data_IF_472371118277
#
_entry.id   IF_472371118277
#
_cell.length_a   1.000
_cell.length_b   1.000
_cell.length_c   1.000
_cell.angle_alpha   90.00
_cell.angle_beta   90.00
_cell.angle_gamma   90.00
#
_symmetry.space_group_name_H-M   'P 1'
#
loop_
_entity.id
_entity.type
_entity.pdbx_description
1 polymer ?
#
# COMPACT_ATOMS: atom_id res chain seq x y z
N UNK A 1 36.97 -2.18 10.26
CA UNK A 1 35.83 -0.77 10.49
C UNK A 1 35.27 -1.78 8.59
N UNK A 2 34.24 -2.09 8.07
CA UNK A 2 33.78 -2.01 7.07
C UNK A 2 33.18 -0.75 6.88
N UNK A 3 33.83 0.32 5.38
CA UNK A 3 33.15 1.19 5.14
C UNK A 3 31.82 1.19 5.50
N UNK A 4 30.70 2.02 5.71
CA UNK A 4 29.52 2.38 6.01
C UNK A 4 28.92 2.04 4.05
N UNK A 5 28.10 1.48 3.55
CA UNK A 5 27.68 1.71 2.04
C UNK A 5 27.32 2.67 2.00
N UNK A 6 28.47 3.63 0.73
CA UNK A 6 27.73 5.09 0.14
C UNK A 6 26.21 5.65 0.09
N UNK A 7 25.44 5.93 1.12
CA UNK A 7 24.04 6.63 0.42
C UNK A 7 24.03 6.91 -0.89
N UNK A 8 23.55 6.44 -1.48
CA UNK A 8 22.93 7.05 -2.75
C UNK A 8 22.69 8.52 -3.07
N UNK A 9 23.26 8.87 -4.18
CA UNK A 9 23.18 10.62 -3.94
C UNK A 9 22.06 10.70 -4.40
N UNK A 10 20.98 12.18 -4.25
CA UNK A 10 20.44 12.52 -4.26
C UNK A 10 20.60 13.38 -5.80
N UNK A 11 19.41 12.30 -6.95
CA UNK A 11 18.84 13.32 -8.08
C UNK A 11 18.25 14.58 -8.13
N UNK A 12 18.22 15.37 -8.80
CA UNK A 12 17.75 16.75 -9.35
C UNK A 12 16.73 16.50 -9.64
N UNK A 13 15.66 17.43 -9.53
CA UNK A 13 14.55 16.90 -10.40
C UNK A 13 14.61 17.21 -11.72
N UNK A 14 15.84 18.51 -12.49
CA UNK A 14 15.99 18.43 -13.68
C UNK A 14 16.53 17.40 -14.49
N UNK A 15 17.05 16.06 -13.59
CA UNK A 15 17.32 14.82 -14.00
C UNK A 15 16.67 13.94 -14.42
N UNK A 16 15.57 14.06 -13.63
CA UNK A 16 14.34 13.15 -13.93
C UNK A 16 13.86 13.07 -15.10
N UNK A 17 13.52 12.25 -15.96
CA UNK A 17 12.73 12.54 -17.24
C UNK A 17 11.49 12.17 -16.95
N UNK A 18 10.80 13.05 -17.72
CA UNK A 18 8.95 13.27 -17.64
C UNK A 18 8.44 11.65 -17.74
N UNK A 19 9.29 10.93 -18.65
CA UNK A 19 9.19 9.47 -19.21
C UNK A 19 9.06 8.74 -17.95
N UNK A 20 9.96 8.65 -17.46
CA UNK A 20 10.45 7.85 -16.21
C UNK A 20 9.97 8.09 -14.74
N UNK A 21 9.14 9.43 -14.49
CA UNK A 21 8.80 9.77 -13.20
C UNK A 21 7.47 9.79 -13.37
N UNK A 22 6.78 10.01 -14.60
CA UNK A 22 5.27 10.05 -14.29
C UNK A 22 4.29 8.88 -14.76
N UNK A 23 4.56 8.55 -16.36
CA UNK A 23 4.07 7.46 -17.20
C UNK A 23 4.42 6.46 -16.50
N UNK A 24 5.90 5.98 -16.64
CA UNK A 24 5.99 4.67 -16.18
C UNK A 24 5.56 4.12 -15.25
N UNK A 25 5.42 4.60 -13.46
CA UNK A 25 4.53 4.58 -12.20
C UNK A 25 3.32 4.27 -12.11
N UNK A 26 2.77 4.96 -13.56
CA UNK A 26 1.23 4.67 -13.33
C UNK A 26 0.81 3.52 -14.42
N UNK A 27 1.58 3.17 -15.35
CA UNK A 27 1.92 2.21 -16.76
C UNK A 27 2.23 0.79 -15.47
N UNK A 28 2.71 1.08 -15.05
CA UNK A 28 3.28 -0.39 -13.97
C UNK A 28 2.21 -0.77 -13.15
N UNK A 29 1.69 0.24 -12.33
CA UNK A 29 0.13 0.27 -11.12
C UNK A 29 -0.51 -0.37 -12.25
N UNK A 30 -1.04 0.33 -13.13
CA UNK A 30 -1.97 -0.42 -13.99
C UNK A 30 -1.81 -1.84 -14.64
N UNK A 31 -0.72 -2.30 -15.08
CA UNK A 31 0.09 -3.60 -15.48
C UNK A 31 -0.27 -4.57 -14.22
N UNK A 32 0.15 -4.24 -13.05
CA UNK A 32 0.15 -5.21 -11.83
C UNK A 32 -1.00 -5.70 -11.73
N UNK A 33 -2.06 -4.35 -11.26
CA UNK A 33 -3.41 -4.42 -11.58
C UNK A 33 -4.25 -5.42 -12.37
N UNK A 34 -4.30 -4.81 -13.32
CA UNK A 34 -4.92 -5.83 -14.53
C UNK A 34 -4.52 -7.21 -14.43
N UNK A 35 -2.87 -7.57 -14.22
CA UNK A 35 -2.67 -8.63 -13.84
C UNK A 35 -3.59 -9.82 -12.54
N UNK A 36 -3.10 -8.65 -11.39
CA UNK A 36 -4.11 -9.02 -10.56
C UNK A 36 -6.01 -9.59 -10.92
N UNK A 37 -6.28 -8.37 -11.44
CA UNK A 37 -7.54 -8.70 -11.81
C UNK A 37 -8.09 -9.88 -12.63
N UNK A 38 -7.03 -10.37 -13.36
CA UNK A 38 -6.85 -11.94 -14.51
C UNK A 38 -6.76 -12.97 -13.68
N UNK A 39 -5.61 -12.92 -12.30
CA UNK A 39 -5.48 -14.19 -11.91
C UNK A 39 -6.84 -14.41 -10.45
N UNK A 40 -7.40 -13.54 -10.42
CA UNK A 40 -8.84 -13.36 -9.46
C UNK A 40 -9.59 -13.58 -10.33
N UNK A 41 -9.94 -13.85 -11.76
CA UNK A 41 -11.09 -14.45 -12.66
C UNK A 41 -10.57 -15.77 -13.38
N UNK A 42 -9.51 -16.11 -13.11
CA UNK A 42 -8.63 -17.49 -13.15
C UNK A 42 -8.79 -18.37 -11.75
N UNK A 43 -8.85 -17.83 -10.81
CA UNK A 43 -8.97 -18.51 -9.33
C UNK A 43 -10.38 -18.66 -9.05
N UNK A 44 -11.35 -17.83 -9.22
CA UNK A 44 -12.91 -17.63 -9.29
C UNK A 44 -13.47 -19.02 -10.61
N UNK A 45 -12.75 -19.06 -11.83
CA UNK A 45 -12.98 -20.22 -12.79
C UNK A 45 -12.52 -21.66 -11.96
N UNK A 46 -10.91 -22.03 -11.24
CA UNK A 46 -10.77 -23.02 -11.13
C UNK A 46 -10.66 -23.03 -9.26
N UNK A 47 -10.29 -22.72 -8.64
CA UNK A 47 -10.17 -22.82 -6.89
C UNK A 47 -11.07 -22.58 -6.31
N UNK A 48 -12.12 -21.16 -6.16
CA UNK A 48 -13.17 -21.20 -5.65
C UNK A 48 -14.93 -21.58 -5.80
N UNK A 49 -14.85 -22.68 -5.55
CA UNK A 49 -16.20 -23.79 -5.48
C UNK A 49 -16.89 -23.05 -4.88
N UNK A 50 -16.67 -22.44 -3.42
CA UNK A 50 -17.61 -21.43 -2.70
C UNK A 50 -19.02 -21.26 -3.29
N UNK A 51 -20.02 -22.05 -3.07
CA UNK A 51 -21.25 -21.41 -3.30
C UNK A 51 -21.40 -19.67 -2.82
N UNK A 52 -20.89 -18.91 -3.86
CA UNK A 52 -21.28 -17.06 -3.84
C UNK A 52 -22.64 -17.10 -2.99
N UNK A 53 -22.74 -16.52 -1.78
CA UNK A 53 -24.05 -16.31 -1.59
C UNK A 53 -25.13 -15.67 -2.46
N UNK A 54 -26.17 -16.25 -2.69
CA UNK A 54 -27.04 -15.54 -4.03
C UNK A 54 -27.11 -14.03 -3.44
N UNK A 55 -27.09 -13.28 -4.61
CA UNK A 55 -26.87 -11.71 -4.04
C UNK A 55 -27.95 -11.29 -3.48
N UNK A 56 -27.30 -10.95 -2.39
CA UNK A 56 -28.32 -9.58 -1.36
C UNK A 56 -27.89 -8.38 -2.20
N UNK A 57 -28.39 -8.02 -3.49
CA UNK A 57 -27.98 -7.11 -4.43
C UNK A 57 -28.17 -5.35 -3.49
N UNK A 58 -29.32 -5.76 -2.29
CA UNK A 58 -29.25 -4.55 -2.03
C UNK A 58 -28.29 -3.85 -1.12
N UNK A 59 -27.44 -4.74 -0.60
CA UNK A 59 -25.52 -4.83 -0.05
C UNK A 59 -25.03 -3.93 -1.37
N UNK A 60 -24.90 -4.52 -2.78
CA UNK A 60 -23.71 -4.36 -4.01
C UNK A 60 -23.86 -2.93 -4.36
N UNK A 61 -25.21 -2.15 -3.97
CA UNK A 61 -25.47 -0.78 -4.51
C UNK A 61 -24.03 0.12 -3.56
N UNK A 62 -23.94 -0.27 -2.23
CA UNK A 62 -23.27 0.67 -1.04
C UNK A 62 -21.81 0.05 -1.55
N UNK A 63 -21.52 -1.12 -1.42
CA UNK A 63 -20.02 -1.51 -2.16
C UNK A 63 -19.71 -0.94 -3.16
N UNK A 64 -20.42 -0.78 -4.24
CA UNK A 64 -20.11 -0.36 -5.77
C UNK A 64 -19.70 1.24 -5.36
N UNK A 65 -20.93 1.62 -4.63
CA UNK A 65 -20.62 3.14 -4.53
C UNK A 65 -18.92 3.72 -3.41
N UNK A 66 -18.60 2.45 -2.58
CA UNK A 66 -17.61 2.72 -1.64
C UNK A 66 -16.80 2.61 -2.67
N UNK A 67 -16.55 1.57 -3.85
CA UNK A 67 -15.24 1.27 -4.59
C UNK A 67 -15.22 2.62 -6.01
N UNK A 68 -16.04 3.00 -6.13
CA UNK A 68 -16.66 4.50 -7.15
C UNK A 68 -15.55 5.83 -5.81
N UNK A 69 -15.86 5.93 -4.79
CA UNK A 69 -15.53 6.75 -4.04
C UNK A 69 -14.19 6.82 -3.75
N UNK A 70 -13.35 5.52 -3.77
CA UNK A 70 -12.16 5.29 -4.03
C UNK A 70 -11.52 5.80 -4.82
N UNK A 71 -11.95 5.21 -6.12
CA UNK A 71 -11.43 5.62 -7.04
C UNK A 71 -11.27 7.08 -7.12
N UNK A 72 -12.23 7.69 -7.26
CA UNK A 72 -12.37 9.40 -7.18
C UNK A 72 -10.95 9.76 -6.19
N UNK A 73 -11.15 9.35 -5.06
CA UNK A 73 -10.37 10.03 -3.59
C UNK A 73 -8.52 9.40 -4.28
N UNK A 74 -8.46 8.38 -5.24
CA UNK A 74 -7.05 8.05 -5.56
C UNK A 74 -6.67 9.08 -6.88
N UNK A 75 -7.79 9.23 -7.48
CA UNK A 75 -7.14 10.56 -8.43
C UNK A 75 -7.11 11.63 -8.29
N UNK A 76 -7.93 12.14 -7.41
CA UNK A 76 -7.83 13.24 -6.28
C UNK A 76 -6.11 13.21 -5.70
N UNK A 77 -5.99 12.45 -5.10
CA UNK A 77 -4.58 12.75 -4.30
C UNK A 77 -3.67 12.52 -5.24
N UNK A 78 -3.47 11.66 -6.62
CA UNK A 78 -2.40 12.07 -7.45
C UNK A 78 -2.40 13.55 -8.22
N UNK A 79 -3.61 14.00 -8.53
CA UNK A 79 -3.91 15.05 -9.58
C UNK A 79 -2.70 16.15 -8.21
N UNK A 80 -4.16 16.03 -7.00
CA UNK A 80 -3.57 17.48 -6.31
C UNK A 80 -1.93 17.36 -5.28
N UNK A 81 -1.57 16.00 -5.20
CA UNK A 81 -0.09 15.88 -4.78
C UNK A 81 1.23 16.22 -6.13
N UNK A 82 0.54 15.91 -7.45
CA UNK A 82 1.34 16.13 -8.35
C UNK A 82 1.23 17.86 -9.23
N UNK A 83 0.04 18.27 -8.64
CA UNK A 83 -0.21 19.97 -8.88
C UNK A 83 0.58 20.66 -7.76
N UNK A 84 0.76 20.48 -6.61
CA UNK A 84 1.18 20.80 -5.45
C UNK A 84 3.07 20.63 -4.96
N UNK A 85 3.45 19.28 -5.44
CA UNK A 85 5.00 19.42 -5.31
C UNK A 85 5.89 18.69 -6.60
N UNK A 86 5.07 18.71 -7.98
CA UNK A 86 5.46 18.56 -9.48
C UNK A 86 5.24 17.05 -9.55
N UNK A 87 5.47 16.66 -10.90
CA UNK A 87 5.24 15.51 -11.82
C UNK A 87 5.80 14.52 -11.14
N UNK A 88 7.16 14.36 -10.61
CA UNK A 88 7.59 13.08 -9.92
C UNK A 88 7.41 12.61 -8.82
N UNK A 89 6.26 13.32 -8.16
CA UNK A 89 5.02 13.16 -6.97
C UNK A 89 3.89 11.91 -7.75
N UNK A 90 3.96 11.67 -9.43
CA UNK A 90 3.23 10.62 -9.23
C UNK A 90 3.62 9.03 -9.08
N UNK A 91 5.27 8.82 -9.22
CA UNK A 91 5.56 7.72 -8.27
C UNK A 91 4.91 7.40 -6.70
N UNK A 92 4.35 8.30 -6.49
CA UNK A 92 3.90 8.05 -4.95
C UNK A 92 2.52 7.21 -5.25
N UNK A 93 2.58 6.88 -6.34
CA UNK A 93 0.54 5.85 -6.92
C UNK A 93 1.71 4.57 -6.71
N UNK A 94 3.09 4.42 -6.67
CA UNK A 94 3.51 3.14 -6.16
C UNK A 94 3.49 2.96 -4.75
N UNK A 95 2.82 3.64 -3.84
CA UNK A 95 3.05 3.65 -2.85
C UNK A 95 1.95 2.32 -2.33
N UNK A 96 2.10 1.45 -1.52
CA UNK A 96 1.31 0.04 -1.77
C UNK A 96 -0.22 0.69 -0.70
N UNK A 97 -0.15 1.41 -0.14
CA UNK A 97 -1.98 1.84 -0.21
C UNK A 97 -2.30 2.90 -0.71
N UNK A 98 -1.66 3.56 -1.86
CA UNK A 98 -1.96 4.05 -3.06
C UNK A 98 -2.43 2.89 -4.12
N UNK A 99 -1.90 2.39 -4.65
CA UNK A 99 -2.07 1.05 -5.42
C UNK A 99 -3.07 -0.33 -4.83
N UNK A 100 -2.88 -0.42 -3.61
CA UNK A 100 -4.12 -0.87 -2.85
C UNK A 100 -5.58 -0.40 -2.83
N UNK A 101 -5.35 0.63 -2.83
CA UNK A 101 -7.24 1.82 -3.15
C UNK A 101 -7.38 1.54 -4.77
N UNK A 102 -6.84 1.72 -5.29
CA UNK A 102 -7.08 1.05 -6.67
C UNK A 102 -7.36 -0.22 -6.91
N UNK A 103 -6.81 -1.44 -5.99
CA UNK A 103 -6.84 -2.54 -6.40
C UNK A 103 -8.80 -2.92 -5.68
N UNK A 104 -8.66 -2.16 -4.76
CA UNK A 104 -9.79 -2.24 -3.73
C UNK A 104 -10.86 -1.78 -4.38
N UNK A 105 -10.54 -0.40 -4.95
CA UNK A 105 -11.69 0.12 -5.66
C UNK A 105 -12.05 -0.86 -6.88
N UNK A 106 -10.98 -1.43 -8.07
CA UNK A 106 -11.69 -2.58 -8.67
C UNK A 106 -12.35 -3.37 -8.28
N UNK A 107 -12.06 -3.92 -7.22
CA UNK A 107 -12.72 -5.10 -6.71
C UNK A 107 -13.93 -5.14 -6.68
N UNK A 108 -14.09 -3.73 -5.52
CA UNK A 108 -15.75 -3.38 -5.28
C UNK A 108 -16.50 -3.09 -6.34
N UNK A 109 -16.00 -2.59 -7.13
CA UNK A 109 -17.05 -1.85 -8.55
C UNK A 109 -16.90 -3.06 -9.17
N UNK A 110 -15.89 -4.20 -9.60
CA UNK A 110 -16.60 -5.34 -10.40
C UNK A 110 -16.78 -6.50 -9.81
N UNK A 111 -17.42 -6.68 -8.18
CA UNK A 111 -17.19 -7.64 -7.35
C UNK A 111 -16.39 -8.76 -7.34
N UNK A 112 -15.40 -8.44 -7.22
CA UNK A 112 -14.66 -8.94 -7.11
C UNK A 112 -13.53 -9.08 -5.49
N UNK A 113 -14.29 -10.14 -4.49
CA UNK A 113 -13.76 -10.33 -3.58
C UNK A 113 -12.31 -10.50 -2.94
N UNK A 114 -11.83 -11.21 -3.46
CA UNK A 114 -9.98 -11.37 -3.59
C UNK A 114 -9.19 -10.26 -3.92
N UNK A 115 -9.62 -9.43 -4.84
CA UNK A 115 -9.01 -8.37 -4.93
C UNK A 115 -8.71 -7.22 -4.00
N UNK A 116 -9.88 -6.76 -3.18
CA UNK A 116 -10.56 -6.54 -1.99
C UNK A 116 -9.64 -6.83 -1.16
N UNK A 117 -9.96 -8.21 -0.60
CA UNK A 117 -9.11 -9.06 0.19
C UNK A 117 -7.46 -9.02 0.17
N UNK A 118 -7.27 -9.01 -0.99
CA UNK A 118 -5.53 -8.51 -1.70
C UNK A 118 -4.78 -7.39 -0.80
N UNK A 119 -5.97 -6.23 -1.19
CA UNK A 119 -5.50 -5.11 -0.88
C UNK A 119 -5.22 -4.21 0.54
N UNK A 120 -6.71 -5.09 1.17
CA UNK A 120 -6.71 -5.49 2.57
C UNK A 120 -5.26 -6.05 3.11
N UNK A 121 -4.80 -7.09 2.91
CA UNK A 121 -3.78 -7.39 3.59
C UNK A 121 -2.64 -6.83 3.03
N UNK A 122 -2.75 -6.16 1.92
CA UNK A 122 -1.47 -5.15 1.28
C UNK A 122 -0.91 -4.29 2.48
N UNK A 123 -1.92 -4.13 3.02
CA UNK A 123 -2.11 -2.04 4.03
C UNK A 123 -2.02 -2.35 5.30
N UNK A 124 -2.89 -3.98 5.50
CA UNK A 124 -3.12 -4.08 7.50
C UNK A 124 -1.81 -3.58 8.19
N UNK A 125 -0.82 -3.63 7.46
CA UNK A 125 0.34 -3.12 8.85
C UNK A 125 0.44 -1.39 9.26
N UNK A 126 0.75 -1.11 8.21
CA UNK A 126 0.53 0.40 8.05
C UNK A 126 -0.63 1.11 8.54
N UNK A 127 -2.23 0.28 8.16
CA UNK A 127 -2.94 0.94 8.69
C UNK A 127 -3.10 0.64 10.06
N UNK A 128 -2.78 -0.25 10.55
CA UNK A 128 -2.99 -0.74 12.50
C UNK A 128 -1.58 0.77 12.71
N UNK A 129 -0.54 0.50 12.42
CA UNK A 129 0.51 1.15 12.78
C UNK A 129 -0.23 2.76 13.09
N UNK A 130 -0.53 3.33 11.79
CA UNK A 130 -1.50 4.78 11.76
C UNK A 130 -2.53 4.64 13.07
N UNK A 131 -3.05 3.69 13.30
CA UNK A 131 -4.20 3.55 13.94
C UNK A 131 -3.49 3.96 15.96
N UNK A 132 -2.37 3.00 16.02
CA UNK A 132 -1.57 3.37 16.88
C UNK A 132 -0.76 4.45 17.76
N UNK A 133 -0.39 5.30 16.55
CA UNK A 133 0.01 6.60 16.27
C UNK A 133 -0.40 7.42 16.58
N UNK A 134 -2.01 7.52 16.11
CA UNK A 134 -2.79 8.68 15.95
C UNK A 134 -3.61 8.62 17.23
N UNK A 135 -3.87 7.41 18.22
CA UNK A 135 -4.61 7.03 19.25
C UNK A 135 -3.45 7.38 20.48
N UNK A 136 -2.46 7.07 19.97
CA UNK A 136 -0.92 7.45 21.00
C UNK A 136 -0.96 8.94 21.02
N UNK A 137 -1.06 9.50 19.95
CA UNK A 137 -0.64 10.85 19.80
C UNK A 137 -1.98 12.08 20.86
N UNK A 138 -2.84 11.31 20.18
CA UNK A 138 -4.21 12.36 21.15
C UNK A 138 -4.35 11.86 22.38
N UNK A 139 -3.98 11.03 22.90
CA UNK A 139 -4.03 10.58 24.56
C UNK A 139 -2.48 10.94 24.90
N UNK A 140 -1.13 10.65 24.68
CA UNK A 140 0.03 11.33 25.17
C UNK A 140 0.71 12.05 24.61
N UNK A 141 0.55 13.16 23.23
CA UNK A 141 0.99 13.45 22.29
C UNK A 141 2.33 13.14 21.80
N UNK A 142 2.40 11.95 21.75
CA UNK A 142 3.57 11.12 21.26
C UNK A 142 2.78 10.28 20.03
N UNK A 143 4.05 9.93 18.98
CA UNK A 143 3.64 8.82 18.04
C UNK A 143 4.61 7.25 18.45
N UNK A 144 3.74 6.66 18.90
CA UNK A 144 4.34 5.46 19.55
C UNK A 144 5.77 4.63 18.75
N UNK A 145 4.98 4.34 17.78
CA UNK A 145 5.53 3.75 16.20
C UNK A 145 6.64 4.74 15.53
N UNK A 146 5.84 6.23 14.70
CA UNK A 146 6.51 7.15 14.28
C UNK A 146 5.89 7.30 12.98
N UNK A 147 4.97 6.36 12.54
CA UNK A 147 4.80 6.42 11.03
C UNK A 147 3.79 7.67 10.60
N UNK A 148 3.00 8.04 11.63
CA UNK A 148 2.13 8.84 11.19
C UNK A 148 2.86 10.18 11.67
N UNK A 149 4.04 10.24 12.30
CA UNK A 149 4.87 11.55 12.89
C UNK A 149 4.71 12.36 11.95
N UNK A 150 5.24 12.93 10.45
CA UNK A 150 5.18 13.53 9.51
C UNK A 150 3.73 14.35 9.33
N UNK A 151 2.54 13.47 10.10
CA UNK A 151 1.39 14.52 10.11
C UNK A 151 1.39 15.90 11.12
N UNK A 152 2.38 16.02 11.56
CA UNK A 152 2.50 17.28 12.50
C UNK A 152 3.79 17.98 11.91
N UNK A 153 4.46 17.25 10.99
CA UNK A 153 5.78 18.29 10.59
C UNK A 153 5.20 19.59 9.62
N UNK A 154 5.91 20.44 10.05
CA UNK A 154 5.41 22.17 9.57
C UNK A 154 5.68 21.73 7.34
N UNK A 155 6.60 20.73 7.27
CA UNK A 155 7.36 20.71 6.24
C UNK A 155 5.63 19.90 5.16
N UNK A 156 4.88 19.47 6.25
CA UNK A 156 3.61 18.92 5.29
C UNK A 156 2.73 19.71 4.67
N UNK A 157 2.60 19.44 3.50
CA UNK A 157 1.49 20.55 3.06
C UNK A 157 -0.19 20.40 3.48
N UNK A 158 -1.03 21.23 3.32
CA UNK A 158 -2.46 21.10 3.48
C UNK A 158 -3.16 19.74 2.75
N UNK A 159 -2.44 20.02 1.73
CA UNK A 159 -3.50 18.79 0.57
C UNK A 159 -2.79 17.80 1.05
N UNK A 160 -1.46 17.49 1.49
CA UNK A 160 -0.48 15.99 1.76
C UNK A 160 -1.38 15.98 2.77
N UNK A 161 -1.61 16.77 3.97
CA UNK A 161 -2.02 16.35 5.24
C UNK A 161 -3.76 15.41 5.18
N UNK A 162 -4.60 16.09 4.22
CA UNK A 162 -5.63 15.71 3.72
C UNK A 162 -6.13 14.52 3.40
N UNK A 163 -5.82 14.31 1.98
CA UNK A 163 -4.72 13.28 1.07
C UNK A 163 -4.43 12.11 1.56
N UNK A 164 -3.58 12.08 3.06
CA UNK A 164 -3.17 10.99 3.86
C UNK A 164 -4.50 10.42 4.48
N UNK A 165 -5.70 11.03 4.93
CA UNK A 165 -6.52 10.51 5.65
C UNK A 165 -7.04 8.89 5.01
N UNK A 166 -7.05 8.68 3.88
CA UNK A 166 -7.23 7.26 3.51
C UNK A 166 -6.39 6.22 4.45
N UNK A 167 -5.43 6.95 5.30
CA UNK A 167 -5.04 5.77 6.43
C UNK A 167 -5.68 5.64 7.65
N UNK A 168 -6.77 6.45 7.59
CA UNK A 168 -8.17 6.36 8.71
C UNK A 168 -9.01 5.23 8.20
N UNK A 169 -9.69 5.48 6.79
CA UNK A 169 -11.03 5.30 6.49
C UNK A 169 -10.90 4.24 5.74
N UNK A 170 -9.77 3.88 5.05
CA UNK A 170 -9.54 2.59 4.15
C UNK A 170 -9.83 1.14 4.44
N UNK A 171 -8.88 0.83 5.75
CA UNK A 171 -8.73 -0.74 6.26
C UNK A 171 -10.65 -0.78 6.28
N UNK A 172 -11.16 0.10 7.07
CA UNK A 172 -12.38 -0.12 7.46
C UNK A 172 -13.66 -0.54 6.31
N UNK A 173 -12.87 0.27 5.46
CA UNK A 173 -14.27 0.14 4.22
C UNK A 173 -14.09 -1.32 3.86
N UNK A 174 -12.64 -1.72 3.82
CA UNK A 174 -12.20 -2.97 2.50
C UNK A 174 -12.86 -3.99 4.13
N UNK A 175 -12.69 -3.89 4.96
CA UNK A 175 -13.62 -4.49 6.22
C UNK A 175 -14.99 -4.71 6.22
N UNK A 176 -15.82 -3.32 5.89
CA UNK A 176 -17.15 -3.71 5.78
C UNK A 176 -17.40 -4.20 4.34
N UNK A 177 -16.76 -4.36 3.38
CA UNK A 177 -17.02 -4.84 1.98
C UNK A 177 -16.54 -6.17 1.68
N UNK A 178 -16.02 -6.74 2.86
CA UNK A 178 -15.78 -8.03 3.27
C UNK A 178 -16.41 -8.71 3.86
N UNK A 179 -17.29 -8.09 4.87
CA UNK A 179 -17.91 -8.29 5.76
C UNK A 179 -18.96 -9.69 6.05
N UNK A 180 -19.12 -9.98 4.70
CA UNK A 180 -20.27 -11.37 4.59
C UNK A 180 -20.01 -12.43 4.07
N UNK A 181 -18.67 -12.26 3.16
CA UNK A 181 -17.99 -13.00 2.42
C UNK A 181 -16.68 -13.73 3.40
N UNK A 182 -16.27 -12.93 4.32
CA UNK A 182 -14.82 -12.94 4.85
C UNK A 182 -13.68 -12.58 3.79
N UNK A 183 -12.39 -12.90 4.58
CA UNK A 183 -10.94 -12.84 3.51
C UNK A 183 -11.42 -14.49 2.68
N UNK A 184 -10.70 -13.85 1.39
CA UNK A 184 -10.31 -14.85 0.82
C UNK A 184 -9.03 -15.67 1.16
N UNK A 185 -8.87 -16.79 0.95
CA UNK A 185 -7.71 -17.70 1.46
C UNK A 185 -6.92 -17.39 0.18
N UNK A 186 -7.12 -17.04 -1.36
CA UNK A 186 -5.93 -16.61 -2.23
C UNK A 186 -5.22 -15.47 -2.12
N UNK A 187 -6.18 -14.40 -1.09
CA UNK A 187 -6.03 -12.86 -0.75
C UNK A 187 -4.17 -12.85 -0.82
N UNK A 188 -3.98 -13.50 0.10
CA UNK A 188 -2.31 -13.51 1.09
C UNK A 188 -1.43 -13.83 -0.74
N UNK A 189 -1.68 -15.03 -1.08
CA UNK A 189 -0.53 -15.50 -1.97
C UNK A 189 -0.35 -14.21 -3.06
N UNK A 190 -1.82 -13.67 -3.74
CA UNK A 190 -2.23 -12.69 -4.18
C UNK A 190 -1.52 -11.34 -3.95
N UNK A 191 -1.71 -10.94 -2.75
CA UNK A 191 -0.73 -9.89 -1.95
C UNK A 191 1.06 -9.82 -2.40
N UNK A 192 1.61 -11.29 -1.72
CA UNK A 192 2.55 -11.67 -2.36
C UNK A 192 3.02 -11.03 -3.65
N UNK A 193 2.51 -11.40 -4.51
CA UNK A 193 2.46 -11.34 -5.74
C UNK A 193 2.89 -9.90 -6.33
N UNK A 194 1.77 -9.26 -6.10
CA UNK A 194 1.44 -7.53 -5.91
C UNK A 194 2.34 -6.88 -5.40
N UNK A 195 2.45 -7.01 -4.04
CA UNK A 195 3.75 -6.23 -3.50
C UNK A 195 5.25 -6.76 -3.72
N UNK A 196 5.35 -7.47 -4.29
CA UNK A 196 6.60 -8.06 -4.86
C UNK A 196 6.86 -7.34 -6.36
N UNK A 197 6.40 -7.16 -7.41
CA UNK A 197 6.16 -6.44 -7.92
C UNK A 197 5.72 -5.06 -7.96
N UNK A 198 5.16 -4.22 -6.86
CA UNK A 198 5.31 -3.14 -6.79
C UNK A 198 6.99 -2.48 -6.09
N UNK A 199 7.18 -3.28 -5.40
CA UNK A 199 8.30 -3.49 -5.00
C UNK A 199 9.81 -3.30 -6.01
N UNK A 200 9.73 -4.16 -6.93
CA UNK A 200 10.53 -3.94 -7.78
C UNK A 200 10.30 -2.76 -8.69
N UNK A 201 9.02 -2.70 -8.81
CA UNK A 201 9.07 -1.50 -9.95
C UNK A 201 9.46 -0.34 -9.33
N UNK A 202 9.21 0.22 -7.76
CA UNK A 202 9.36 1.28 -7.39
C UNK A 202 10.89 1.11 -6.71
N UNK A 203 11.95 0.33 -6.83
CA UNK A 203 13.18 0.23 -6.73
C UNK A 203 13.76 0.30 -8.98
N UNK A 204 13.05 0.25 -9.65
CA UNK A 204 13.51 0.20 -11.15
C UNK A 204 13.14 1.80 -11.40
N UNK A 205 12.14 2.39 -11.08
CA UNK A 205 11.82 3.52 -11.74
C UNK A 205 11.91 5.01 -10.41
N UNK A 206 11.91 4.74 -9.29
CA UNK A 206 11.63 5.84 -8.65
C UNK A 206 13.44 5.95 -7.77
N UNK A 207 13.72 7.43 -7.93
CA UNK A 207 15.41 7.57 -7.19
C UNK A 207 15.03 7.37 -5.47
N UNK A 208 16.17 7.16 -4.91
CA UNK A 208 16.42 6.65 -3.34
C UNK A 208 16.11 7.99 -2.88
N UNK A 209 16.19 9.22 -3.34
CA UNK A 209 16.40 10.84 -2.45
C UNK A 209 16.10 11.47 -4.06
N UNK A 210 15.17 12.84 -3.82
CA UNK A 210 15.11 13.74 -4.83
C UNK A 210 15.97 15.26 -4.03
N UNK A 211 16.86 15.50 -4.89
CA UNK A 211 17.59 16.97 -3.95
C UNK A 211 16.54 18.39 -4.81
N UNK A 212 15.66 19.20 -3.82
CA UNK A 212 14.99 20.02 -4.28
C UNK A 212 15.82 21.39 -3.95
N UNK A 213 16.69 21.46 -3.67
CA UNK A 213 17.51 22.95 -3.85
C UNK A 213 17.98 23.06 -2.45
N UNK A 214 16.67 23.09 -0.99
CA UNK A 214 17.20 23.89 -0.23
C UNK A 214 16.80 22.41 0.87
N UNK A 215 16.09 21.38 0.27
CA UNK A 215 15.84 19.99 1.08
C UNK A 215 16.13 18.53 0.32
N UNK A 216 16.50 17.33 0.70
CA UNK A 216 16.57 16.59 0.58
C UNK A 216 15.32 15.56 0.75
N UNK A 217 14.12 15.27 -0.08
CA UNK A 217 13.18 13.88 0.20
C UNK A 217 13.82 12.94 0.08
N UNK A 218 13.83 12.44 0.70
CA UNK A 218 13.70 10.89 0.37
C UNK A 218 12.30 9.67 0.19
N UNK A 219 12.66 8.97 -0.89
CA UNK A 219 11.98 8.83 -2.00
C UNK A 219 11.68 7.01 -1.96
N UNK A 220 12.01 6.40 -0.57
CA UNK A 220 12.18 5.10 -0.43
C UNK A 220 10.72 4.45 -0.23
N UNK A 221 9.77 4.29 -1.44
CA UNK A 221 8.85 3.69 -1.96
C UNK A 221 8.27 2.58 -1.48
N UNK A 222 7.73 1.76 -0.74
CA UNK A 222 7.38 0.43 -0.35
C UNK A 222 8.55 -0.13 -0.01
N UNK A 223 9.27 0.75 0.67
CA UNK A 223 11.02 0.08 1.03
C UNK A 223 11.86 -0.33 0.34
N UNK A 224 12.05 0.39 -1.11
CA UNK A 224 12.57 -0.49 -2.02
C UNK A 224 14.19 -0.37 -2.14
N UNK A 225 14.36 0.64 -1.36
CA UNK A 225 16.38 1.26 -0.77
C UNK A 225 16.27 0.46 0.43
N UNK A 226 15.87 0.85 1.66
CA UNK A 226 15.95 0.54 3.08
C UNK A 226 14.75 0.39 4.06
N UNK A 227 15.07 -0.14 5.39
CA UNK A 227 13.29 0.07 6.15
C UNK A 227 13.35 1.42 7.11
N UNK A 228 12.08 1.58 7.10
CA UNK A 228 12.29 2.79 7.90
C UNK A 228 13.32 2.84 9.00
N UNK A 229 14.15 4.18 8.97
CA UNK A 229 15.12 4.47 9.96
C UNK A 229 14.44 4.62 11.29
N UNK A 230 13.14 4.92 11.67
CA UNK A 230 12.54 4.54 13.05
C UNK A 230 12.18 3.24 13.80
N UNK A 231 13.06 2.19 12.48
CA UNK A 231 12.80 0.72 13.14
C UNK A 231 14.54 0.72 13.59
N UNK A 232 14.35 0.71 15.35
CA UNK A 232 15.46 0.16 15.93
C UNK A 232 15.84 -1.06 15.83
N UNK A 233 15.58 -2.46 14.90
CA UNK A 233 15.33 -3.64 14.68
C UNK A 233 17.08 -3.88 13.80
N UNK A 234 18.33 -4.14 14.22
CA UNK A 234 19.51 -4.41 13.65
C UNK A 234 19.15 -5.27 12.35
N UNK A 235 18.72 -6.51 12.68
CA UNK A 235 18.46 -7.50 11.53
C UNK A 235 17.66 -6.88 10.10
N UNK A 236 16.57 -6.09 10.59
CA UNK A 236 16.07 -5.56 9.51
C UNK A 236 17.05 -4.76 8.03
N UNK A 237 17.51 -3.88 9.09
CA UNK A 237 18.53 -3.27 8.42
C UNK A 237 19.53 -3.56 7.52
N UNK A 238 20.03 -5.12 7.73
CA UNK A 238 21.41 -5.91 7.37
C UNK A 238 21.40 -5.28 6.06
N UNK A 239 20.58 -5.42 5.24
CA UNK A 239 20.63 -5.42 3.65
C UNK A 239 20.22 -3.90 3.25
N UNK A 240 20.40 -2.97 3.82
CA UNK A 240 20.11 -1.66 3.64
C UNK A 240 20.72 -1.13 2.66
N UNK A 241 20.19 -0.37 1.33
CA UNK A 241 21.27 0.35 0.53
C UNK A 241 22.00 -0.85 -0.35
N UNK A 242 22.21 -1.77 -0.29
CA UNK A 242 22.98 -3.05 -0.92
C UNK A 242 22.05 -2.88 -2.37
N UNK A 243 23.01 -3.30 -3.54
CA UNK A 243 22.27 -4.02 -4.69
C UNK A 243 21.41 -5.07 -4.65
N UNK A 244 20.37 -4.23 -5.85
CA UNK A 244 18.87 -4.43 -5.66
C UNK A 244 18.74 -6.22 -5.57
N UNK A 245 19.77 -6.91 -6.72
CA UNK A 245 19.93 -8.09 -6.52
C UNK A 245 19.89 -9.59 -5.43
N UNK A 246 20.59 -8.50 -4.28
CA UNK A 246 20.82 -8.43 -2.74
C UNK A 246 20.14 -8.08 -1.90
N UNK A 247 19.22 -6.89 -2.39
CA UNK A 247 18.03 -6.23 -1.63
C UNK A 247 16.88 -7.07 -1.60
N UNK A 248 16.25 -7.10 -2.42
CA UNK A 248 15.07 -7.39 -3.42
C UNK A 248 14.85 -8.59 -2.79
N UNK A 249 15.71 -10.06 -2.89
CA UNK A 249 15.19 -11.25 -2.10
C UNK A 249 14.97 -10.68 -0.64
N UNK A 250 15.81 -10.31 -0.26
CA UNK A 250 15.91 -10.14 1.50
C UNK A 250 14.83 -9.22 1.78
N UNK A 251 14.14 -8.31 1.02
CA UNK A 251 12.71 -7.57 1.44
C UNK A 251 12.10 -8.64 1.58
N UNK A 252 12.11 -9.14 0.21
CA UNK A 252 10.62 -9.76 -0.24
C UNK A 252 10.19 -10.81 0.35
N UNK A 253 11.37 -12.01 1.04
CA UNK A 253 11.58 -12.94 1.81
C UNK A 253 10.40 -12.27 3.10
N UNK A 254 11.51 -11.51 3.48
CA UNK A 254 10.85 -10.71 5.18
C UNK A 254 10.11 -9.96 5.18
N UNK A 255 9.79 -9.21 4.21
CA UNK A 255 8.58 -8.10 4.28
C UNK A 255 7.20 -9.21 4.07
N UNK A 256 7.10 -10.04 3.19
CA UNK A 256 5.56 -11.21 2.65
C UNK A 256 5.75 -12.17 3.70
N UNK A 257 6.93 -12.47 4.51
CA UNK A 257 6.57 -13.19 5.93
C UNK A 257 5.74 -12.49 6.85
N UNK A 258 6.71 -11.58 7.11
CA UNK A 258 6.57 -10.87 8.73
C UNK A 258 5.40 -9.88 8.57
N UNK A 259 5.67 -8.38 7.52
CA UNK A 259 4.90 -7.25 7.42
C UNK A 259 3.44 -7.65 7.01
N UNK A 260 3.89 -8.83 5.71
CA UNK A 260 2.17 -9.44 5.13
C UNK A 260 1.60 -10.35 5.75
N UNK A 261 2.32 -11.50 6.26
CA UNK A 261 2.25 -12.62 7.14
C UNK A 261 1.45 -12.43 8.04
N UNK A 262 1.96 -12.15 9.11
CA UNK A 262 1.17 -11.61 10.65
C UNK A 262 -0.12 -10.95 10.77
N UNK A 263 0.43 -9.81 10.09
CA UNK A 263 -1.20 -9.03 10.15
C UNK A 263 -2.64 -10.05 9.22
N UNK A 264 -2.55 -10.95 8.21
CA UNK A 264 -3.19 -11.26 7.45
C UNK A 264 -3.82 -12.38 8.53
N UNK A 265 -2.90 -12.43 9.13
CA UNK A 265 -3.32 -14.14 10.60
C UNK A 265 -4.62 -13.58 10.85
N UNK A 266 -4.02 -12.58 11.50
CA UNK A 266 -4.54 -11.21 12.72
C UNK A 266 -6.41 -11.22 11.90
N UNK A 267 -5.80 -10.59 10.89
CA UNK A 267 -7.39 -10.11 10.06
C UNK A 267 -8.01 -11.29 9.35
N UNK A 268 -7.83 -12.16 8.99
CA UNK A 268 -8.63 -13.63 8.53
C UNK A 268 -9.39 -14.18 9.67
N UNK A 269 -8.56 -14.19 11.01
CA UNK A 269 -9.28 -15.03 12.12
C UNK A 269 -10.02 -13.91 12.44
N UNK A 270 -10.47 -12.39 12.30
CA UNK A 270 -10.67 -11.80 13.02
C UNK A 270 -12.30 -10.87 11.90
N UNK A 271 -11.81 -11.09 10.70
CA UNK A 271 -13.05 -10.73 9.50
C UNK A 271 -14.23 -12.22 9.86
N UNK A 272 -13.28 -13.70 9.66
CA UNK A 272 -13.87 -14.64 9.41
C UNK A 272 -14.81 -14.98 10.87
N UNK A 273 -14.43 -14.47 12.08
CA UNK A 273 -15.11 -14.95 13.33
C UNK A 273 -16.24 -14.12 13.29
N UNK A 274 -16.24 -12.48 12.71
CA UNK A 274 -16.61 -11.45 12.46
C UNK A 274 -18.05 -11.62 11.73
N UNK A 275 -17.73 -12.41 10.50
CA UNK A 275 -18.82 -12.94 9.51
C UNK A 275 -19.81 -13.85 10.29
N UNK A 276 -19.20 -14.98 10.89
CA UNK A 276 -19.78 -15.95 11.45
C UNK A 276 -20.56 -15.45 12.70
N UNK A 277 -20.48 -14.52 13.60
CA UNK A 277 -21.40 -13.74 14.42
C UNK A 277 -22.59 -13.38 13.70
N UNK A 278 -22.20 -12.43 12.90
CA UNK A 278 -23.18 -12.01 11.80
C UNK A 278 -24.27 -12.75 11.41
N UNK A 279 -23.82 -14.42 11.20
CA UNK A 279 -24.23 -15.52 10.28
C UNK A 279 -25.55 -15.99 11.50
N UNK A 280 -24.87 -15.94 12.31
CA UNK A 280 -25.81 -16.56 13.55
C UNK A 280 -26.87 -16.10 14.22
#
# INVERSE_FOLDING_TARGET
MKESPKTPRAVKPSELSLVSTAVAPVAFVAAIIGLAAKLSDLADATLDKRPQPEPEWELGGLVHSIGIFLFVYVCILCISRSATSGAYYVCEILWACNSSMCMASLGMITQRPLLVGAATTMVSIDQIAWYIDCAGYLITGKFPIGVAKYLVSDELTRIQFWTSFHHLFFLPLCFYSLRHIGMPNLSYPLCVLVTSALVCAARATTPYAVDEGDKVKTFNINLAYEFWRDVELPLVHRMDLQPAYLYLPYLLGFCNIYLNGVPVALLYVALNKFRDFMLA
#
